data_IF_308504319864
#
_entry.id   IF_308504319864
#
_cell.length_a   1.000
_cell.length_b   1.000
_cell.length_c   1.000
_cell.angle_alpha   90.00
_cell.angle_beta   90.00
_cell.angle_gamma   90.00
#
_symmetry.space_group_name_H-M   'P 1'
#
loop_
_entity.id
_entity.type
_entity.pdbx_description
1 polymer ?
#
# COMPACT_ATOMS: atom_id res chain seq x y z
N UNK A 1 -53.26 -65.22 -4.55
CA UNK A 1 -54.01 -65.85 -5.36
C UNK A 1 -54.95 -66.22 -5.84
N UNK A 2 -55.85 -65.80 -7.00
CA UNK A 2 -55.02 -65.74 -8.37
C UNK A 2 -55.15 -64.31 -9.20
N UNK A 3 -54.75 -63.53 -9.47
CA UNK A 3 -54.55 -63.75 -10.87
C UNK A 3 -55.59 -63.29 -11.92
N UNK A 4 -55.46 -62.35 -12.39
CA UNK A 4 -55.93 -62.28 -13.78
C UNK A 4 -55.49 -60.69 -14.41
N UNK A 5 -54.48 -60.12 -15.69
CA UNK A 5 -55.03 -59.76 -16.90
C UNK A 5 -55.96 -60.52 -17.66
N UNK A 6 -56.55 -59.68 -18.63
CA UNK A 6 -56.06 -58.69 -19.63
C UNK A 6 -57.11 -57.74 -20.34
N UNK A 7 -56.85 -56.84 -20.79
CA UNK A 7 -56.75 -56.46 -22.23
C UNK A 7 -56.99 -55.31 -22.38
N UNK A 8 -56.12 -55.04 -23.78
CA UNK A 8 -55.46 -53.64 -24.30
C UNK A 8 -56.59 -53.32 -25.42
N UNK A 9 -57.14 -52.17 -25.34
CA UNK A 9 -57.72 -51.51 -26.03
C UNK A 9 -57.30 -50.20 -26.53
N UNK A 10 -56.57 -50.18 -27.40
CA UNK A 10 -56.13 -48.86 -28.22
C UNK A 10 -56.92 -47.59 -29.24
N UNK A 11 -57.26 -46.63 -28.65
CA UNK A 11 -57.95 -46.16 -29.98
C UNK A 11 -57.40 -43.98 -29.40
N UNK A 12 -56.12 -43.64 -30.34
CA UNK A 12 -56.59 -41.92 -30.14
C UNK A 12 -55.31 -41.22 -30.06
N UNK A 13 -54.36 -41.15 -31.40
CA UNK A 13 -53.47 -40.15 -31.13
C UNK A 13 -54.11 -39.10 -31.12
N UNK A 14 -53.45 -38.08 -30.50
CA UNK A 14 -53.67 -36.75 -30.85
C UNK A 14 -52.06 -36.29 -30.16
N UNK A 15 -50.82 -35.71 -30.60
CA UNK A 15 -49.86 -35.05 -30.31
C UNK A 15 -50.40 -33.50 -30.16
N UNK A 16 -49.17 -32.38 -30.22
CA UNK A 16 -48.85 -32.38 -28.66
C UNK A 16 -49.36 -30.81 -28.36
N UNK A 17 -49.42 -30.61 -26.96
CA UNK A 17 -49.45 -29.14 -26.42
C UNK A 17 -48.27 -29.27 -26.47
N UNK A 18 -47.73 -28.65 -26.59
CA UNK A 18 -45.91 -27.75 -26.18
C UNK A 18 -46.25 -26.96 -25.03
N UNK A 19 -45.72 -27.09 -24.15
CA UNK A 19 -45.27 -26.42 -22.48
C UNK A 19 -44.92 -27.32 -21.31
N UNK A 20 -43.79 -27.98 -21.79
CA UNK A 20 -42.77 -28.38 -20.38
C UNK A 20 -41.59 -28.03 -20.74
N UNK A 21 -40.67 -28.30 -20.27
CA UNK A 21 -39.09 -27.08 -20.09
C UNK A 21 -39.06 -25.93 -20.62
N UNK A 22 -38.44 -25.11 -19.20
CA UNK A 22 -38.16 -23.88 -19.22
C UNK A 22 -38.00 -23.75 -17.69
N UNK A 23 -37.14 -24.67 -17.08
CA UNK A 23 -37.12 -23.88 -15.55
C UNK A 23 -35.97 -25.11 -14.81
N UNK A 24 -34.65 -24.64 -15.08
CA UNK A 24 -33.65 -25.52 -14.22
C UNK A 24 -33.03 -25.79 -15.60
N UNK A 25 -31.85 -24.34 -15.85
CA UNK A 25 -30.38 -24.19 -15.98
C UNK A 25 -29.66 -23.29 -14.79
N UNK A 26 -30.57 -22.83 -13.78
CA UNK A 26 -29.97 -21.40 -12.62
C UNK A 26 -28.91 -21.62 -11.59
N UNK A 27 -28.34 -23.17 -12.12
CA UNK A 27 -27.49 -23.14 -10.59
C UNK A 27 -26.37 -23.66 -10.83
N UNK A 28 -26.17 -23.36 -11.91
CA UNK A 28 -24.73 -23.38 -12.33
C UNK A 28 -23.78 -22.30 -13.32
N UNK A 29 -24.38 -20.80 -12.78
CA UNK A 29 -24.11 -19.69 -13.41
C UNK A 29 -23.74 -18.81 -11.27
N UNK A 30 -23.46 -19.83 -10.85
CA UNK A 30 -22.68 -18.99 -8.85
C UNK A 30 -21.46 -19.51 -9.40
N UNK A 31 -20.85 -20.09 -9.83
CA UNK A 31 -19.23 -20.53 -9.52
C UNK A 31 -18.51 -19.78 -10.35
N UNK A 32 -18.72 -18.78 -10.87
CA UNK A 32 -18.07 -17.87 -11.63
C UNK A 32 -17.47 -16.48 -11.36
N UNK A 33 -16.99 -16.49 -10.25
CA UNK A 33 -16.90 -15.20 -9.40
C UNK A 33 -15.61 -15.31 -8.64
N UNK A 34 -15.03 -16.62 -8.10
CA UNK A 34 -13.77 -16.83 -7.33
C UNK A 34 -12.52 -16.93 -8.25
N UNK A 35 -12.50 -15.67 -9.47
CA UNK A 35 -10.73 -16.02 -10.05
C UNK A 35 -9.74 -16.22 -9.21
N UNK A 36 -8.99 -17.46 -8.85
CA UNK A 36 -7.78 -17.06 -8.10
C UNK A 36 -7.10 -15.73 -8.30
N UNK A 37 -7.35 -14.66 -7.28
CA UNK A 37 -6.69 -13.58 -7.06
C UNK A 37 -4.97 -13.99 -7.56
N UNK A 38 -4.67 -13.70 -8.92
CA UNK A 38 -3.46 -13.66 -9.56
C UNK A 38 -2.74 -12.90 -8.93
N UNK A 39 -1.73 -13.27 -8.58
CA UNK A 39 -0.36 -12.25 -8.08
C UNK A 39 -0.15 -11.59 -9.59
N UNK A 40 0.25 -9.98 -8.26
CA UNK A 40 0.43 -8.83 -9.34
C UNK A 40 1.77 -8.99 -9.94
N UNK A 41 2.67 -9.40 -9.17
CA UNK A 41 3.92 -10.08 -10.14
C UNK A 41 5.06 -10.61 -8.97
N UNK A 42 6.03 -11.00 -8.88
CA UNK A 42 6.92 -11.79 -8.45
C UNK A 42 7.19 -10.95 -7.64
N UNK A 43 6.81 -9.96 -7.05
CA UNK A 43 7.82 -8.92 -5.82
C UNK A 43 6.16 -8.80 -4.97
N UNK A 44 5.39 -8.92 -5.42
CA UNK A 44 4.14 -8.62 -4.74
C UNK A 44 3.00 -9.78 -5.30
N UNK A 45 2.76 -10.49 -4.46
CA UNK A 45 2.18 -12.13 -4.81
C UNK A 45 0.25 -12.09 -4.75
N UNK A 46 -0.18 -10.85 -4.08
CA UNK A 46 -1.68 -10.64 -3.73
C UNK A 46 -1.87 -9.00 -4.72
N UNK A 47 -3.05 -8.92 -4.89
CA UNK A 47 -3.67 -7.89 -5.52
C UNK A 47 -3.78 -6.97 -4.44
N UNK A 48 -3.55 -5.48 -4.62
CA UNK A 48 -3.14 -4.32 -3.32
C UNK A 48 -4.67 -4.51 -3.00
N UNK A 49 -5.67 -4.65 -2.99
CA UNK A 49 -7.06 -4.74 -2.64
C UNK A 49 -6.89 -6.11 -1.13
N UNK A 50 -6.38 -7.11 -1.71
CA UNK A 50 -6.24 -8.19 -0.76
C UNK A 50 -5.59 -8.14 0.10
N UNK A 51 -3.95 -7.05 -0.34
CA UNK A 51 -3.23 -7.22 1.07
C UNK A 51 -3.27 -6.09 1.97
N UNK A 52 -4.12 -4.99 1.43
CA UNK A 52 -4.88 -4.14 2.24
C UNK A 52 -5.95 -4.37 3.05
N UNK A 53 -6.70 -5.38 2.76
CA UNK A 53 -7.69 -5.88 3.69
C UNK A 53 -7.00 -7.28 4.82
N UNK A 54 -6.39 -7.61 4.57
CA UNK A 54 -5.24 -8.59 5.13
C UNK A 54 -4.49 -7.97 6.48
N UNK A 55 -3.87 -6.94 5.55
CA UNK A 55 -3.07 -6.04 6.74
C UNK A 55 -3.99 -4.80 7.65
N UNK A 56 -5.57 -5.04 7.22
CA UNK A 56 -6.59 -4.12 8.46
C UNK A 56 -7.02 -5.37 8.75
N UNK A 57 -7.06 -6.51 8.75
CA UNK A 57 -8.51 -7.75 9.25
C UNK A 57 -7.70 -7.45 11.14
N UNK A 58 -9.45 -7.39 11.25
CA UNK A 58 -9.53 -7.46 12.64
C UNK A 58 -8.06 -7.81 13.99
N UNK A 59 -8.29 -9.16 13.54
CA UNK A 59 -6.94 -10.05 14.33
C UNK A 59 -6.27 -10.02 13.68
N UNK A 60 -4.63 -10.39 14.34
CA UNK A 60 -3.72 -10.55 13.77
C UNK A 60 -2.90 -12.07 14.82
N UNK A 61 -2.57 -12.80 13.99
CA UNK A 61 -1.84 -14.14 14.32
C UNK A 61 -0.88 -14.27 13.77
N UNK A 62 0.04 -13.86 15.13
CA UNK A 62 1.48 -13.59 14.77
C UNK A 62 2.20 -15.36 15.21
N UNK A 63 2.86 -15.52 13.77
CA UNK A 63 3.48 -17.32 14.32
C UNK A 63 4.88 -17.17 14.21
N UNK A 64 5.36 -15.98 13.70
CA UNK A 64 7.16 -16.19 13.78
C UNK A 64 7.37 -14.53 13.73
N UNK A 65 8.36 -13.94 14.20
CA UNK A 65 9.10 -12.76 14.13
C UNK A 65 10.53 -12.97 14.08
N UNK A 66 11.15 -11.67 13.45
CA UNK A 66 12.15 -11.81 13.71
C UNK A 66 13.23 -10.00 13.55
N UNK A 67 14.23 -10.10 13.76
CA UNK A 67 14.54 -8.66 13.51
C UNK A 67 14.61 -8.33 12.04
N UNK A 68 14.31 -7.53 11.59
CA UNK A 68 14.89 -6.83 9.76
C UNK A 68 16.12 -6.64 9.80
N UNK A 69 16.81 -6.01 10.72
CA UNK A 69 18.44 -5.68 10.61
C UNK A 69 18.87 -5.85 12.52
N UNK A 70 20.14 -6.38 12.78
CA UNK A 70 20.31 -6.23 14.07
C UNK A 70 21.25 -5.36 13.78
N UNK A 71 20.62 -3.57 13.87
CA UNK A 71 21.06 -2.16 13.88
C UNK A 71 20.87 -1.89 15.44
N UNK A 72 21.64 -1.57 16.44
CA UNK A 72 21.35 -0.92 17.98
C UNK A 72 20.25 -0.02 17.74
N UNK A 73 19.34 -0.36 18.24
CA UNK A 73 17.78 0.79 18.24
C UNK A 73 17.12 0.46 17.27
N UNK A 74 17.05 -0.39 16.14
CA UNK A 74 15.97 -0.55 15.47
C UNK A 74 14.88 -1.89 16.13
N UNK A 75 13.54 -1.05 15.93
CA UNK A 75 12.59 -1.46 16.53
C UNK A 75 11.76 -2.91 15.56
N UNK A 76 11.64 -2.44 14.26
CA UNK A 76 11.33 -3.70 13.38
C UNK A 76 11.35 -4.38 13.00
N UNK A 77 10.61 -5.35 12.86
CA UNK A 77 10.64 -6.46 12.60
C UNK A 77 10.42 -7.36 11.30
N UNK A 78 10.51 -8.24 10.71
CA UNK A 78 9.67 -9.08 9.55
C UNK A 78 8.85 -10.03 10.58
N UNK A 79 7.65 -10.21 10.53
CA UNK A 79 6.57 -10.87 11.13
C UNK A 79 6.03 -11.64 10.35
N UNK A 80 5.55 -13.00 10.68
CA UNK A 80 5.32 -14.10 10.00
C UNK A 80 3.57 -13.94 10.48
N UNK A 81 2.49 -13.64 9.96
CA UNK A 81 1.27 -13.42 9.94
C UNK A 81 0.33 -15.02 9.37
N UNK A 82 -0.41 -15.44 10.31
CA UNK A 82 -1.53 -16.05 9.43
C UNK A 82 -2.48 -15.27 9.47
N UNK A 83 -3.53 -15.89 8.24
CA UNK A 83 -5.32 -15.61 7.90
C UNK A 83 -5.51 -16.35 8.95
N UNK A 84 -6.68 -15.22 9.74
CA UNK A 84 -7.91 -16.11 10.84
C UNK A 84 -8.57 -17.16 9.70
N UNK A 85 -8.64 -17.07 8.85
CA UNK A 85 -9.50 -18.53 7.96
C UNK A 85 -8.39 -19.38 7.58
N UNK A 86 -7.74 -19.48 7.72
CA UNK A 86 -6.48 -20.65 7.75
C UNK A 86 -5.45 -20.79 6.46
N UNK A 87 -5.73 -19.54 5.76
CA UNK A 87 -5.08 -18.91 4.38
C UNK A 87 -3.23 -19.44 4.14
N UNK A 88 -2.79 -19.06 3.61
CA UNK A 88 -1.04 -19.34 3.43
C UNK A 88 -0.61 -18.30 4.22
N UNK A 89 0.09 -18.23 5.17
CA UNK A 89 1.01 -17.56 6.23
C UNK A 89 1.84 -16.55 5.19
N UNK A 90 1.63 -15.35 5.67
CA UNK A 90 2.46 -14.10 5.05
C UNK A 90 3.34 -13.53 5.51
N UNK A 91 4.38 -12.37 5.09
CA UNK A 91 5.31 -11.62 5.56
C UNK A 91 5.02 -10.00 5.63
N UNK A 92 5.04 -10.05 7.00
CA UNK A 92 4.83 -7.84 6.81
C UNK A 92 6.29 -7.31 7.89
N UNK A 93 6.35 -5.82 7.41
CA UNK A 93 7.23 -5.31 8.23
C UNK A 93 6.27 -4.76 9.12
N UNK A 94 7.01 -4.60 10.25
CA UNK A 94 5.84 -4.52 11.74
C UNK A 94 6.64 -3.32 12.58
N UNK A 95 6.23 -2.64 12.46
CA UNK A 95 7.33 -0.94 12.79
C UNK A 95 6.51 -0.38 13.80
N UNK A 96 6.74 -0.72 15.24
CA UNK A 96 6.21 -0.05 16.40
C UNK A 96 6.39 1.49 16.08
N UNK A 97 5.16 2.44 16.32
CA UNK A 97 5.25 3.93 16.47
C UNK A 97 5.65 4.62 18.21
N UNK A 98 6.78 4.98 17.88
CA UNK A 98 6.95 5.30 19.10
C UNK A 98 6.25 6.37 20.24
N UNK A 99 6.47 6.56 21.07
CA UNK A 99 5.39 7.90 21.82
C UNK A 99 5.13 9.16 21.60
N UNK A 100 4.23 9.35 21.21
CA UNK A 100 3.86 10.37 20.64
C UNK A 100 3.37 10.66 19.51
N UNK A 101 4.19 9.39 18.74
CA UNK A 101 3.35 9.43 17.05
C UNK A 101 4.53 10.25 15.97
N UNK A 102 5.51 11.30 16.67
CA UNK A 102 5.94 12.04 15.84
C UNK A 102 7.66 11.96 16.88
N UNK A 103 8.66 11.93 15.72
CA UNK A 103 9.80 12.12 15.41
C UNK A 103 10.82 12.03 14.50
N UNK A 104 12.40 11.88 15.00
CA UNK A 104 12.75 11.51 13.16
C UNK A 104 12.92 10.27 13.32
N UNK A 105 12.59 9.36 12.03
CA UNK A 105 12.27 8.19 11.31
C UNK A 105 11.42 7.47 12.86
N UNK A 106 10.49 8.25 13.09
CA UNK A 106 8.88 7.43 13.50
C UNK A 106 7.83 8.37 13.27
N UNK A 107 7.77 9.07 12.13
CA UNK A 107 6.12 9.68 11.36
C UNK A 107 5.97 8.74 10.45
N UNK A 108 4.50 7.99 11.49
CA UNK A 108 3.56 7.01 10.68
C UNK A 108 3.02 8.06 9.45
N UNK A 109 2.50 8.71 9.89
CA UNK A 109 1.83 9.58 8.67
C UNK A 109 2.61 10.16 7.25
N UNK A 110 3.85 9.95 7.63
CA UNK A 110 4.62 10.88 6.20
C UNK A 110 4.92 8.77 5.59
N UNK A 111 4.85 7.61 6.28
CA UNK A 111 4.91 6.36 5.63
C UNK A 111 3.72 6.32 4.82
N UNK A 112 2.30 6.84 5.63
CA UNK A 112 1.19 6.58 4.78
C UNK A 112 0.99 7.41 3.97
N UNK A 113 1.34 8.51 4.45
CA UNK A 113 0.86 9.54 3.07
C UNK A 113 1.83 9.41 1.84
N UNK A 114 3.15 9.04 2.17
CA UNK A 114 3.96 8.46 0.67
C UNK A 114 3.30 7.11 0.32
N UNK A 115 2.70 5.93 0.51
CA UNK A 115 1.37 4.99 0.16
C UNK A 115 0.30 5.26 -0.43
N UNK A 116 -0.15 6.53 0.18
CA UNK A 116 -1.40 7.14 -0.21
C UNK A 116 -1.06 7.78 -1.97
N UNK A 117 -0.02 8.78 -1.48
CA UNK A 117 0.14 9.94 -2.21
C UNK A 117 0.57 9.35 -3.98
N UNK A 118 1.37 7.79 -3.91
CA UNK A 118 1.82 7.33 -5.13
C UNK A 118 0.16 6.60 -6.37
N UNK A 119 -0.89 6.71 -5.29
CA UNK A 119 -1.78 5.83 -6.27
C UNK A 119 -2.54 6.95 -7.30
N UNK A 120 -2.29 8.37 -6.71
CA UNK A 120 -2.75 9.28 -7.61
C UNK A 120 -2.39 9.43 -8.81
N UNK A 121 -1.24 8.58 -9.23
CA UNK A 121 -0.49 8.99 -10.43
C UNK A 121 0.11 7.67 -11.05
N UNK A 122 0.13 6.39 -10.36
CA UNK A 122 0.86 5.33 -10.47
C UNK A 122 -0.51 4.17 -10.85
N UNK A 123 0.04 3.14 -11.31
CA UNK A 123 -0.83 2.04 -11.85
C UNK A 123 -0.49 1.20 -10.85
N UNK A 124 -1.07 0.25 -9.87
CA UNK A 124 -0.76 -0.61 -9.29
C UNK A 124 0.29 -1.53 -9.43
N UNK A 125 0.32 -1.66 -10.42
CA UNK A 125 1.61 -2.79 -11.17
C UNK A 125 2.78 -1.94 -11.19
N UNK A 126 3.31 -0.49 -11.24
CA UNK A 126 4.15 0.17 -10.88
C UNK A 126 4.51 1.15 -9.61
N UNK A 127 3.14 0.48 -8.44
CA UNK A 127 3.89 0.75 -7.25
C UNK A 127 5.06 0.96 -6.94
N UNK A 128 5.55 1.68 -6.43
CA UNK A 128 6.61 2.19 -5.85
C UNK A 128 7.23 1.98 -4.08
N UNK A 129 5.67 2.11 -3.21
CA UNK A 129 5.73 1.97 -1.91
C UNK A 129 5.05 0.44 -1.79
N UNK A 130 5.40 -0.53 -0.97
CA UNK A 130 4.74 -1.44 -0.54
C UNK A 130 3.84 -1.17 -0.03
N UNK A 131 2.23 -1.72 -0.04
CA UNK A 131 1.27 -1.32 0.58
C UNK A 131 1.49 -1.54 2.09
N UNK A 132 1.23 -0.16 2.66
CA UNK A 132 1.06 0.12 3.85
C UNK A 132 -0.43 0.44 5.23
N UNK A 133 0.02 0.19 5.80
CA UNK A 133 -1.25 0.49 6.99
C UNK A 133 -0.62 1.03 8.41
N UNK A 134 -1.75 1.73 8.91
CA UNK A 134 -1.90 2.17 10.46
C UNK A 134 -2.37 1.11 11.04
N UNK A 135 -2.73 1.01 12.56
CA UNK A 135 -2.98 -0.01 13.48
C UNK A 135 -2.92 0.34 14.63
N UNK A 136 -3.87 0.43 15.43
CA UNK A 136 -3.74 0.30 16.88
C UNK A 136 -3.96 -1.25 17.59
N UNK A 137 -3.70 -1.51 18.47
CA UNK A 137 -3.85 -2.44 19.37
C UNK A 137 -3.90 -2.35 21.01
N UNK A 138 -4.93 -3.31 21.71
CA UNK A 138 -4.60 -2.75 23.42
C UNK A 138 -3.31 -2.43 23.62
N UNK A 139 -2.86 -1.83 24.65
CA UNK A 139 -1.65 -2.05 25.24
C UNK A 139 -1.45 -3.17 25.97
N UNK A 140 -2.24 -3.95 26.57
CA UNK A 140 -2.29 -5.24 27.33
C UNK A 140 -2.16 -6.24 25.86
N UNK A 141 -2.33 -6.18 25.18
CA UNK A 141 -2.61 -7.54 24.11
C UNK A 141 -0.93 -7.06 23.57
N UNK A 142 -0.91 -6.12 23.05
CA UNK A 142 0.79 -5.59 22.88
C UNK A 142 1.67 -6.26 23.22
N UNK A 143 1.36 -6.24 24.92
CA UNK A 143 2.41 -6.58 25.82
C UNK A 143 2.78 -8.40 25.87
N UNK A 144 1.74 -8.81 25.29
CA UNK A 144 1.95 -10.61 25.21
C UNK A 144 2.99 -10.56 23.74
N UNK A 145 3.14 -9.76 22.82
CA UNK A 145 3.84 -9.69 21.76
C UNK A 145 5.20 -8.99 22.13
N UNK A 146 5.45 -7.81 22.71
CA UNK A 146 6.11 -6.79 23.44
C UNK A 146 6.31 -5.74 24.38
N UNK A 147 7.64 -6.18 25.26
CA UNK A 147 7.64 -4.79 26.36
C UNK A 147 7.15 -3.66 25.59
N UNK A 148 6.35 -3.28 26.58
CA UNK A 148 6.09 -1.81 25.81
C UNK A 148 5.48 -1.14 27.92
N UNK A 149 6.23 -0.08 27.72
CA UNK A 149 5.17 0.97 29.54
C UNK A 149 4.42 1.81 29.26
N UNK A 150 4.43 2.56 28.05
CA UNK A 150 3.31 3.52 28.04
C UNK A 150 2.50 3.42 26.59
N UNK A 151 1.69 3.92 26.12
CA UNK A 151 0.26 4.03 24.99
C UNK A 151 1.72 4.34 24.66
N UNK A 152 1.09 4.79 22.99
CA UNK A 152 1.48 5.64 22.20
C UNK A 152 0.96 6.93 22.47
N UNK A 153 -0.43 7.30 21.82
CA UNK A 153 -0.61 8.60 22.68
C UNK A 153 -1.22 8.59 23.90
N UNK A 154 -0.83 9.80 24.46
CA UNK A 154 -1.15 10.24 26.19
C UNK A 154 -2.47 10.09 26.10
N UNK A 155 -2.66 9.78 27.22
CA UNK A 155 -4.22 9.30 27.62
C UNK A 155 -4.74 8.57 26.91
N UNK A 156 -4.45 7.37 25.67
CA UNK A 156 -5.18 6.32 25.48
C UNK A 156 -4.29 5.28 26.31
N UNK A 157 -5.27 4.19 25.62
CA UNK A 157 -4.81 2.36 26.25
C UNK A 157 -4.74 1.85 24.87
N UNK A 158 -3.76 2.01 24.17
CA UNK A 158 -3.39 1.75 22.72
C UNK A 158 -1.94 1.97 22.19
N UNK A 159 -1.18 1.07 21.73
CA UNK A 159 -0.07 0.85 20.75
C UNK A 159 -0.57 1.06 19.14
N UNK A 160 0.23 2.14 19.07
CA UNK A 160 -0.06 2.29 17.29
C UNK A 160 1.41 1.75 16.59
N UNK A 161 1.04 0.48 15.66
CA UNK A 161 2.33 0.32 14.69
C UNK A 161 1.76 0.25 13.63
N UNK A 162 2.85 0.65 12.30
CA UNK A 162 2.41 0.58 10.94
C UNK A 162 2.93 -1.25 10.57
N UNK A 163 2.04 -1.80 9.37
CA UNK A 163 2.13 -2.71 9.27
C UNK A 163 2.61 -2.18 7.51
N UNK A 164 3.72 -3.08 6.64
CA UNK A 164 3.67 -2.77 5.34
C UNK A 164 4.02 -4.39 4.89
N UNK A 165 3.54 -4.75 3.71
CA UNK A 165 3.76 -5.98 3.08
C UNK A 165 5.12 -6.22 2.48
N UNK A 166 5.87 -7.71 3.08
CA UNK A 166 6.79 -7.76 3.18
C UNK A 166 7.39 -8.01 1.45
N UNK A 167 7.98 -7.39 0.58
CA UNK A 167 8.18 -7.49 -1.01
C UNK A 167 8.76 -9.03 -1.30
N UNK A 168 8.17 -9.39 -2.01
CA UNK A 168 9.34 -10.73 -2.85
C UNK A 168 10.39 -10.55 -3.63
N UNK A 169 11.37 -11.90 -3.16
CA UNK A 169 12.42 -11.90 -5.03
C UNK A 169 13.14 -10.23 -4.95
N UNK A 170 13.53 -9.57 -3.88
CA UNK A 170 14.45 -8.20 -3.44
C UNK A 170 15.59 -8.58 -3.65
N UNK A 171 16.53 -8.03 -4.08
CA UNK A 171 17.84 -8.01 -3.47
C UNK A 171 18.06 -6.90 -2.26
N UNK A 172 18.91 -7.24 -1.28
CA UNK A 172 18.60 -7.00 -0.15
C UNK A 172 19.94 -6.09 0.14
N UNK A 173 21.06 -5.84 -0.43
CA UNK A 173 22.33 -5.58 -0.22
C UNK A 173 22.82 -4.56 -1.33
N UNK A 174 21.41 -3.87 -2.31
CA UNK A 174 22.27 -2.87 -3.02
C UNK A 174 22.91 -1.95 -2.63
N UNK A 175 24.14 -1.65 -3.05
CA UNK A 175 25.04 -0.53 -2.76
C UNK A 175 24.50 0.97 -3.33
N UNK A 176 24.57 0.81 -4.32
CA UNK A 176 23.99 1.90 -5.11
C UNK A 176 23.05 1.55 -5.97
N UNK A 177 21.49 1.63 -5.84
CA UNK A 177 20.61 0.88 -6.64
C UNK A 177 20.36 1.67 -7.65
N UNK A 178 20.82 2.60 -7.98
CA UNK A 178 20.88 3.12 -9.00
C UNK A 178 22.00 3.01 -10.44
N UNK A 179 21.40 2.21 -11.08
CA UNK A 179 22.61 1.94 -12.43
C UNK A 179 21.79 2.32 -13.85
N UNK A 180 23.28 3.81 -14.29
CA UNK A 180 22.83 4.40 -15.43
C UNK A 180 22.76 3.54 -16.59
N UNK A 181 23.73 2.52 -17.02
CA UNK A 181 23.45 1.15 -17.80
C UNK A 181 22.59 0.83 -18.11
N UNK A 182 22.23 0.39 -17.07
CA UNK A 182 20.49 -0.25 -17.00
C UNK A 182 19.38 0.50 -17.70
N UNK A 183 19.47 1.67 -16.70
CA UNK A 183 18.65 2.66 -17.37
C UNK A 183 18.67 3.01 -18.87
N UNK A 184 19.47 3.22 -19.58
CA UNK A 184 19.87 3.33 -20.90
C UNK A 184 19.23 2.17 -21.65
N UNK A 185 20.01 0.89 -21.24
CA UNK A 185 19.76 -0.19 -22.10
C UNK A 185 18.39 -1.05 -21.55
N UNK A 186 17.81 -1.50 -20.75
CA UNK A 186 16.52 -1.95 -20.68
C UNK A 186 15.07 -1.32 -19.92
N UNK A 187 14.21 -1.30 -21.05
CA UNK A 187 12.99 -0.33 -20.74
C UNK A 187 12.13 -0.42 -19.35
N UNK A 188 12.28 -1.84 -18.77
CA UNK A 188 11.29 -2.25 -17.48
C UNK A 188 12.15 -1.72 -16.77
N UNK A 189 13.29 -1.48 -16.54
CA UNK A 189 14.39 -0.68 -15.65
C UNK A 189 13.77 0.51 -15.62
N UNK A 190 14.19 1.13 -17.15
CA UNK A 190 13.66 2.33 -17.17
C UNK A 190 12.65 3.41 -16.91
N UNK A 191 11.51 2.76 -17.09
CA UNK A 191 9.86 2.46 -16.19
C UNK A 191 10.18 2.65 -14.68
N UNK A 192 10.64 1.46 -14.40
CA UNK A 192 9.91 1.95 -12.94
C UNK A 192 11.30 2.65 -12.22
N UNK A 193 12.31 2.78 -12.23
CA UNK A 193 13.12 3.70 -12.06
C UNK A 193 12.70 5.57 -12.29
N UNK A 194 12.13 5.68 -13.59
CA UNK A 194 11.61 6.93 -13.25
C UNK A 194 10.23 7.01 -12.73
N UNK A 195 9.39 6.31 -12.63
CA UNK A 195 8.13 6.27 -11.67
C UNK A 195 8.94 6.72 -10.31
N UNK A 196 9.57 5.47 -9.57
CA UNK A 196 10.38 5.96 -8.35
C UNK A 196 11.23 6.98 -8.27
N UNK A 197 11.55 7.71 -9.17
CA UNK A 197 12.68 8.86 -8.88
C UNK A 197 11.77 9.79 -9.51
N UNK A 198 10.74 10.14 -9.81
CA UNK A 198 9.40 11.24 -9.90
C UNK A 198 8.89 10.82 -8.10
N UNK A 199 8.67 10.22 -7.82
CA UNK A 199 7.81 9.82 -6.68
C UNK A 199 8.68 10.15 -5.16
N UNK A 200 9.87 10.09 -5.50
CA UNK A 200 11.27 10.29 -4.50
C UNK A 200 11.30 11.43 -4.14
N UNK A 201 11.19 12.22 -5.94
CA UNK A 201 11.47 13.80 -5.57
C UNK A 201 10.52 14.62 -5.64
N UNK A 202 8.96 13.76 -5.87
CA UNK A 202 7.88 14.40 -5.44
C UNK A 202 7.76 14.58 -3.60
N UNK A 203 7.94 13.95 -3.21
CA UNK A 203 7.72 13.40 -1.30
C UNK A 203 8.97 14.16 -0.97
N UNK A 204 9.92 14.50 -1.59
CA UNK A 204 10.88 15.24 -1.23
C UNK A 204 11.54 14.01 -0.12
N UNK A 205 11.86 13.04 -0.46
CA UNK A 205 12.81 11.73 0.06
C UNK A 205 13.86 12.27 0.87
N UNK A 206 14.25 11.94 2.50
CA UNK A 206 15.47 12.36 2.14
C UNK A 206 16.37 11.85 3.33
N UNK A 207 16.25 10.65 3.29
CA UNK A 207 17.00 9.68 3.59
C UNK A 207 17.26 8.55 2.20
N UNK A 208 19.04 8.92 2.35
CA UNK A 208 19.55 8.00 0.92
C UNK A 208 20.75 6.56 2.30
N UNK A 209 19.62 6.13 3.06
CA UNK A 209 20.04 4.96 3.93
C UNK A 209 20.44 3.96 2.75
N UNK A 210 21.53 3.31 2.99
CA UNK A 210 21.48 1.64 2.24
C UNK A 210 19.88 1.01 2.67
N UNK A 211 19.68 0.03 1.90
CA UNK A 211 18.57 -0.52 1.79
C UNK A 211 17.06 -0.24 2.05
N UNK A 212 16.66 1.20 2.10
CA UNK A 212 15.87 2.08 0.89
C UNK A 212 15.05 2.42 -0.14
N UNK A 213 15.83 1.70 -0.84
CA UNK A 213 15.69 1.53 -2.33
C UNK A 213 16.26 0.10 -2.50
N UNK A 214 15.29 -0.20 -2.94
CA UNK A 214 15.15 -1.61 -3.19
C UNK A 214 14.89 -2.02 -4.63
N UNK A 215 15.86 -2.92 -4.99
CA UNK A 215 15.48 -3.76 -6.25
C UNK A 215 14.94 -5.13 -6.97
N UNK A 216 13.96 -5.51 -7.43
CA UNK A 216 13.77 -6.49 -8.01
C UNK A 216 15.02 -7.25 -8.47
N UNK A 217 14.83 -8.86 -8.24
CA UNK A 217 15.56 -10.15 -8.63
C UNK A 217 15.01 -10.65 -9.92
N UNK A 218 13.83 -9.56 -10.56
CA UNK A 218 12.91 -10.54 -11.88
C UNK A 218 13.56 -9.68 -12.85
N UNK A 219 14.67 -10.23 -13.14
CA UNK A 219 15.50 -9.90 -14.34
C UNK A 219 13.95 -9.04 -16.10
N UNK A 220 13.22 -9.46 -16.02
CA UNK A 220 12.18 -9.48 -16.88
C UNK A 220 11.05 -8.81 -16.54
N UNK A 221 11.41 -7.90 -15.45
CA UNK A 221 10.34 -6.95 -15.09
C UNK A 221 11.19 -6.07 -13.60
N UNK A 222 11.98 -5.50 -13.34
CA UNK A 222 13.08 -5.04 -12.63
C UNK A 222 12.50 -3.58 -12.26
N UNK A 223 11.47 -4.21 -11.32
CA UNK A 223 10.53 -3.07 -10.46
C UNK A 223 11.72 -2.76 -9.34
N UNK A 224 11.57 -1.69 -8.78
CA UNK A 224 11.88 -0.79 -7.50
C UNK A 224 11.05 0.08 -6.74
N UNK A 225 11.32 0.01 -5.42
CA UNK A 225 11.16 0.76 -4.61
C UNK A 225 11.32 1.59 -3.20
N UNK A 226 10.24 2.16 -3.05
CA UNK A 226 11.49 3.00 -1.80
C UNK A 226 9.95 2.23 -0.20
N UNK A 227 11.20 2.47 0.76
CA UNK A 227 10.90 1.37 2.18
C UNK A 227 11.27 2.86 2.66
N UNK A 228 10.96 2.83 4.45
CA UNK A 228 11.05 3.63 4.91
C UNK A 228 11.04 4.94 5.14
N UNK A 229 9.65 5.69 4.37
CA UNK A 229 9.44 6.83 4.04
C UNK A 229 9.42 8.00 4.77
N UNK A 230 9.45 7.51 6.49
CA UNK A 230 9.12 8.31 7.30
C UNK A 230 10.10 9.60 7.88
N UNK A 231 10.63 9.83 6.41
CA UNK A 231 12.43 10.60 6.47
C UNK A 231 11.78 11.66 4.97
N UNK A 232 10.44 11.62 4.98
CA UNK A 232 9.86 12.59 3.69
C UNK A 232 9.37 14.17 4.32
N UNK A 233 8.69 14.79 2.64
CA UNK A 233 7.93 16.03 2.81
C UNK A 233 9.20 17.05 3.90
N UNK A 234 8.24 17.36 4.94
CA UNK A 234 9.20 17.82 5.78
C UNK A 234 9.92 18.11 7.36
N UNK A 235 10.17 16.51 6.87
CA UNK A 235 10.93 15.86 7.66
C UNK A 235 12.19 16.40 7.56
N UNK A 236 13.54 16.26 8.35
CA UNK A 236 14.57 16.45 8.18
C UNK A 236 15.23 15.93 7.65
N UNK A 237 16.78 16.10 6.98
CA UNK A 237 17.84 14.81 6.31
C UNK A 237 18.56 14.15 7.16
N UNK A 238 18.08 13.22 6.88
CA UNK A 238 19.16 11.82 7.51
C UNK A 238 20.69 12.45 6.96
N UNK A 239 21.68 11.54 8.08
CA UNK A 239 22.73 11.72 7.58
C UNK A 239 23.55 11.19 6.51
N UNK A 240 23.12 10.16 5.98
CA UNK A 240 23.23 9.49 4.33
C UNK A 240 22.74 10.67 3.32
N UNK A 241 22.13 11.60 3.91
CA UNK A 241 21.99 12.69 2.78
C UNK A 241 20.29 12.56 2.56
N UNK A 242 20.04 13.37 1.34
CA UNK A 242 18.72 13.43 0.30
C UNK A 242 18.96 13.33 -0.96
N UNK A 243 19.72 12.27 -1.55
CA UNK A 243 20.13 11.92 -3.11
C UNK A 243 18.35 11.80 -3.74
N UNK A 244 17.76 10.90 -3.24
CA UNK A 244 16.71 10.54 -3.50
C UNK A 244 15.07 11.53 -3.56
N UNK A 245 15.50 13.06 -3.22
CA UNK A 245 14.73 14.19 -3.04
C UNK A 245 14.78 14.79 -4.36
N UNK A 246 16.27 14.65 -5.31
CA UNK A 246 16.23 15.09 -6.28
C UNK A 246 16.01 14.27 -7.48
N UNK A 247 15.37 14.47 -8.72
CA UNK A 247 15.51 14.17 -10.06
C UNK A 247 16.77 13.47 -10.81
N UNK A 248 16.90 12.54 -10.64
CA UNK A 248 18.31 11.94 -10.71
C UNK A 248 18.26 11.71 -12.33
N UNK A 249 17.08 11.18 -13.04
CA UNK A 249 17.28 11.23 -14.46
C UNK A 249 16.28 12.12 -15.38
N UNK A 250 16.71 12.29 -16.70
CA UNK A 250 16.46 13.61 -17.72
C UNK A 250 15.45 13.08 -18.57
N UNK A 251 14.51 11.22 -18.41
CA UNK A 251 13.42 10.66 -19.02
C UNK A 251 12.79 10.40 -17.93
N UNK A 252 11.10 10.44 -18.39
CA UNK A 252 10.49 9.74 -17.36
C UNK A 252 9.05 9.17 -18.10
N UNK A 253 8.23 7.79 -17.81
CA UNK A 253 7.45 7.58 -18.04
C UNK A 253 6.21 8.82 -18.22
N UNK A 254 6.36 8.56 -19.81
CA UNK A 254 4.86 9.63 -20.29
C UNK A 254 3.35 9.46 -19.66
N UNK A 255 2.67 8.35 -19.14
CA UNK A 255 1.97 7.93 -18.16
C UNK A 255 1.81 9.02 -17.12
N UNK A 256 2.91 8.69 -16.23
CA UNK A 256 3.37 9.29 -15.00
C UNK A 256 3.32 10.63 -15.47
N UNK A 257 3.73 11.31 -15.97
CA UNK A 257 3.49 13.13 -16.59
C UNK A 257 1.84 13.23 -16.62
N UNK A 258 1.02 12.83 -17.44
CA UNK A 258 0.10 12.93 -17.76
C UNK A 258 -1.18 12.84 -16.97
N UNK A 259 -0.83 12.00 -16.08
CA UNK A 259 -1.75 12.02 -14.51
C UNK A 259 -1.33 12.92 -13.97
N UNK A 260 0.19 13.20 -13.74
CA UNK A 260 0.59 14.12 -12.72
C UNK A 260 -0.29 15.20 -13.36
N UNK A 261 -0.71 15.87 -14.29
CA UNK A 261 -1.24 17.12 -14.95
C UNK A 261 -2.50 16.81 -14.39
N UNK A 262 -3.04 15.60 -14.03
CA UNK A 262 -4.81 15.31 -13.63
C UNK A 262 -5.06 15.91 -12.34
N UNK A 263 -3.92 15.72 -11.30
CA UNK A 263 -3.95 16.12 -9.82
C UNK A 263 -4.28 17.24 -9.59
N UNK A 264 -5.39 17.65 -8.68
CA UNK A 264 -5.44 19.24 -8.47
C UNK A 264 -5.00 19.48 -6.69
N UNK A 265 -4.81 21.01 -6.28
CA UNK A 265 -4.57 20.72 -5.19
C UNK A 265 -5.62 20.50 -4.21
N UNK A 266 -6.69 20.25 -4.66
CA UNK A 266 -7.91 20.08 -4.06
C UNK A 266 -7.76 18.69 -3.83
N UNK A 267 -8.04 17.58 -4.37
CA UNK A 267 -7.58 16.65 -4.64
C UNK A 267 -6.49 16.17 -3.39
N UNK A 268 -5.17 16.69 -3.63
CA UNK A 268 -3.92 15.99 -2.76
C UNK A 268 -4.70 16.90 -1.14
N UNK A 269 -5.50 17.66 -1.11
CA UNK A 269 -5.78 18.36 0.19
C UNK A 269 -6.76 16.62 0.76
N UNK A 270 -8.00 16.08 -0.21
CA UNK A 270 -8.70 15.35 0.22
C UNK A 270 -8.32 14.13 0.40
N UNK A 271 -7.09 13.85 -0.75
CA UNK A 271 -6.22 12.47 -0.56
C UNK A 271 -5.41 12.08 0.83
N UNK A 272 -4.75 13.35 0.80
CA UNK A 272 -3.45 13.43 2.05
C UNK A 272 -3.39 14.10 3.06
N UNK A 273 -5.31 14.83 3.70
CA UNK A 273 -4.97 15.71 4.94
C UNK A 273 -5.12 14.80 5.84
N UNK A 274 -5.57 13.68 5.53
CA UNK A 274 -5.94 12.74 6.38
C UNK A 274 -5.79 11.63 5.88
N UNK A 275 -4.95 11.14 6.43
CA UNK A 275 -4.43 9.31 5.70
C UNK A 275 -4.61 8.29 6.66
N UNK A 276 -5.30 8.39 7.93
CA UNK A 276 -5.51 7.54 8.87
C UNK A 276 -6.16 8.24 10.19
N UNK A 277 -7.42 7.55 10.62
CA UNK A 277 -8.17 8.35 11.42
C UNK A 277 -8.78 7.44 12.81
N UNK A 278 -8.74 7.44 13.98
CA UNK A 278 -8.97 6.28 14.57
C UNK A 278 -10.00 7.25 16.03
N UNK A 279 -11.21 6.88 16.40
CA UNK A 279 -11.93 6.57 17.76
C UNK A 279 -11.01 6.55 18.75
N UNK A 280 -11.78 7.28 19.88
CA UNK A 280 -11.14 7.34 21.05
C UNK A 280 -12.33 6.74 22.14
N UNK A 281 -12.14 5.41 22.47
CA UNK A 281 -13.74 4.90 22.98
C UNK A 281 -12.90 4.25 24.13
N UNK A 282 -13.27 4.63 25.46
CA UNK A 282 -13.15 3.91 26.86
C UNK A 282 -11.28 3.93 26.72
N UNK A 283 -10.48 4.88 26.22
CA UNK A 283 -9.22 5.31 26.16
C UNK A 283 -8.45 4.37 24.90
N UNK A 284 -9.44 3.22 24.40
CA UNK A 284 -8.73 2.91 22.95
C UNK A 284 -8.97 3.14 22.04
N UNK A 285 -7.72 2.92 20.52
CA UNK A 285 -7.98 3.39 19.43
C UNK A 285 -8.82 2.65 18.21
N UNK A 286 -9.67 2.88 17.80
CA UNK A 286 -10.79 2.22 17.20
C UNK A 286 -10.37 2.56 15.48
N UNK A 287 -10.01 2.10 14.55
CA UNK A 287 -9.80 2.61 13.04
C UNK A 287 -11.23 3.19 12.99
N UNK A 288 -11.53 3.87 11.85
CA UNK A 288 -12.49 4.82 11.11
C UNK A 288 -11.90 5.20 9.83
N UNK A 289 -13.13 5.18 9.13
CA UNK A 289 -12.68 6.16 8.03
C UNK A 289 -12.36 7.52 8.09
N UNK A 290 -11.63 8.13 7.41
CA UNK A 290 -11.18 9.54 7.44
C UNK A 290 -12.50 10.59 7.38
N UNK A 291 -12.21 11.05 7.94
CA UNK A 291 -13.58 12.39 8.23
C UNK A 291 -12.52 14.07 7.81
N UNK A 292 -13.53 14.99 8.13
CA UNK A 292 -13.09 15.94 7.73
C UNK A 292 -11.75 16.97 8.28
N UNK A 293 -10.93 16.97 8.15
CA UNK A 293 -9.21 17.48 8.66
C UNK A 293 -9.53 18.45 9.84
N UNK A 294 -9.40 18.08 10.69
CA UNK A 294 -9.97 18.84 12.40
C UNK A 294 -8.91 20.01 12.25
N UNK A 295 -7.63 20.08 11.83
CA UNK A 295 -6.41 21.40 11.90
C UNK A 295 -5.38 20.65 11.00
N UNK A 296 -5.55 21.72 10.01
CA UNK A 296 -5.04 21.38 8.44
C UNK A 296 -3.46 22.00 9.08
N UNK A 297 -3.27 22.58 9.23
CA UNK A 297 -2.07 23.48 10.26
C UNK A 297 -0.69 21.89 11.40
N UNK A 298 -1.65 21.31 11.20
CA UNK A 298 -0.71 20.01 12.20
C UNK A 298 -0.65 18.76 11.40
N UNK A 299 0.28 17.55 11.20
CA UNK A 299 0.44 16.35 11.34
C UNK A 299 -0.04 15.27 11.92
N UNK A 300 -0.21 15.71 13.33
CA UNK A 300 -0.82 14.73 14.72
C UNK A 300 -1.79 15.88 15.14
N UNK A 301 -3.11 15.29 15.04
CA UNK A 301 -4.43 15.95 15.91
C UNK A 301 -5.01 15.19 16.53
N UNK A 302 -4.74 15.13 18.14
CA UNK A 302 -5.72 14.09 18.73
C UNK A 302 -6.69 15.58 19.84
N UNK A 303 -7.90 15.32 19.76
CA UNK A 303 -9.40 15.38 20.35
C UNK A 303 -9.40 14.89 21.99
N UNK A 304 -10.31 14.83 22.33
CA UNK A 304 -11.07 13.78 23.08
C UNK A 304 -11.83 12.94 23.01
N UNK A 305 -12.07 12.71 21.68
CA UNK A 305 -12.55 11.51 20.87
C UNK A 305 -11.82 10.88 19.67
N UNK A 306 -11.12 11.69 19.03
CA UNK A 306 -10.63 11.14 17.55
C UNK A 306 -8.58 11.62 17.94
N UNK A 307 -8.45 10.84 16.96
CA UNK A 307 -7.16 10.89 16.48
C UNK A 307 -6.63 10.77 14.88
N UNK A 308 -6.49 11.91 14.24
CA UNK A 308 -6.15 11.87 13.03
C UNK A 308 -4.53 12.13 12.49
N UNK A 309 -4.27 11.51 11.39
CA UNK A 309 -2.87 11.37 11.17
C UNK A 309 -2.76 12.05 9.68
N UNK A 310 -1.83 13.10 9.01
CA UNK A 310 -1.48 13.11 7.73
C UNK A 310 -0.94 14.28 7.52
N UNK A 311 -0.95 15.17 6.29
CA UNK A 311 0.26 16.24 5.87
C UNK A 311 -0.70 17.33 6.45
N UNK A 312 0.44 18.02 6.37
CA UNK A 312 0.06 19.13 7.15
C UNK A 312 -0.22 20.53 5.90
N UNK A 313 -1.39 21.27 5.78
CA UNK A 313 -1.41 22.18 4.42
C UNK A 313 -0.36 22.84 4.19
N UNK A 314 0.70 22.77 4.31
CA UNK A 314 2.12 23.31 3.81
C UNK A 314 2.63 22.61 3.18
N UNK A 315 2.61 21.38 3.39
CA UNK A 315 3.85 20.29 3.09
C UNK A 315 2.74 19.63 1.49
N UNK A 316 1.51 19.49 1.61
CA UNK A 316 0.62 19.30 0.60
C UNK A 316 1.13 20.34 -0.72
N UNK A 317 0.69 21.69 -0.15
CA UNK A 317 1.42 22.67 -1.36
C UNK A 317 2.52 22.35 -1.78
N UNK A 318 3.81 22.11 -0.60
CA UNK A 318 4.78 21.51 -1.40
C UNK A 318 5.14 20.43 -2.26
N UNK A 319 4.09 19.73 -2.28
CA UNK A 319 3.81 18.46 -3.02
C UNK A 319 3.42 19.06 -4.66
N UNK A 320 2.48 19.94 -4.40
CA UNK A 320 1.80 20.26 -5.56
C UNK A 320 2.72 21.52 -6.38
N UNK A 321 3.60 22.20 -5.36
CA UNK A 321 4.34 23.13 -6.39
C UNK A 321 5.83 22.12 -7.03
N UNK A 322 6.03 21.21 -6.13
CA UNK A 322 6.87 20.35 -6.83
C UNK A 322 6.69 19.34 -8.03
N UNK A 323 5.02 18.84 -8.24
CA UNK A 323 4.89 18.39 -9.25
C UNK A 323 4.13 19.89 -10.62
N UNK A 324 3.97 20.65 -10.54
CA UNK A 324 4.25 21.93 -11.02
C UNK A 324 5.54 22.13 -11.85
N UNK A 325 6.48 22.46 -11.15
CA UNK A 325 7.71 22.77 -10.99
C UNK A 325 8.26 21.59 -12.33
N UNK A 326 8.16 20.08 -11.61
CA UNK A 326 8.40 18.75 -13.23
C UNK A 326 7.56 19.38 -14.19
N UNK A 327 6.55 19.59 -14.13
CA UNK A 327 5.76 19.76 -15.55
C UNK A 327 6.14 20.69 -16.36
N UNK A 328 6.61 21.83 -16.02
CA UNK A 328 7.14 22.87 -16.08
C UNK A 328 8.77 22.74 -16.66
N UNK A 329 9.23 21.48 -16.64
CA UNK A 329 10.51 21.06 -16.97
C UNK A 329 10.28 20.32 -18.19
N UNK A 330 9.19 19.74 -18.52
CA UNK A 330 8.70 18.58 -19.48
C UNK A 330 8.17 19.35 -20.90
N UNK A 331 7.09 20.56 -20.38
CA UNK A 331 6.85 21.07 -21.67
C UNK A 331 8.00 22.38 -21.51
N UNK A 332 8.99 22.68 -21.61
CA UNK A 332 10.55 22.94 -22.06
C UNK A 332 10.98 22.32 -22.29
N UNK A 333 10.74 20.75 -22.44
CA UNK A 333 11.87 19.74 -23.13
C UNK A 333 13.11 19.89 -22.50
N UNK A 334 12.98 20.54 -21.01
CA UNK A 334 14.06 19.76 -20.14
C UNK A 334 14.18 18.52 -19.31
N UNK A 335 13.17 17.65 -19.81
CA UNK A 335 12.99 16.31 -18.91
C UNK A 335 12.18 16.18 -20.52
N UNK A 336 12.56 14.52 -20.98
CA UNK A 336 12.05 13.93 -21.95
C UNK A 336 10.91 12.84 -21.24
N UNK A 337 9.92 12.13 -22.19
CA UNK A 337 8.73 11.59 -21.70
C UNK A 337 9.10 10.32 -22.54
N UNK A 338 9.02 9.03 -21.71
CA UNK A 338 8.85 8.04 -22.87
C UNK A 338 7.59 6.96 -22.32
N UNK A 339 7.01 5.87 -23.11
CA UNK A 339 6.22 5.26 -23.56
C UNK A 339 6.93 3.53 -23.10
N UNK A 340 5.61 2.81 -22.20
CA UNK A 340 6.25 1.51 -21.93
C UNK A 340 6.78 0.45 -22.64
N UNK A 341 6.09 0.72 -24.04
CA UNK A 341 6.45 -0.19 -25.25
C UNK A 341 7.75 0.98 -26.14
N UNK A 342 8.58 1.99 -25.66
CA UNK A 342 8.64 2.64 -26.84
C UNK A 342 10.29 2.88 -26.46
#
# INVERSE_FOLDING_TARGET
MPTSFPELVMHGVSAPSKGLLALLPALLLLAALASPASAQDRNILYPIAEIEARLLAPELVVLDQDYTRPLEGDRSRRVTLADPDGGEPWEVHWKPVGMGAEGFNNQPRYELAAYHFQKLFLDESDYVVPPTVLRAMAIEEYREIRRVEEPTIRGTRSILFLLSYWLQNIAVDTVDPFDQMSFDRLPSYAWHWGNLNVFTHLIDHKDANHGNVLVSLDGSNTRVFAVDNDVAFAGRTAEAGNRWSRLLVDRIPDTTVERLREITLQQLHEELGVVAEFQIVGGYLYPMAPEENLQPGRGLRVTEDRVQFGLTEGEIRNIYQRIERLLERVDRGQITTFSREG
#
